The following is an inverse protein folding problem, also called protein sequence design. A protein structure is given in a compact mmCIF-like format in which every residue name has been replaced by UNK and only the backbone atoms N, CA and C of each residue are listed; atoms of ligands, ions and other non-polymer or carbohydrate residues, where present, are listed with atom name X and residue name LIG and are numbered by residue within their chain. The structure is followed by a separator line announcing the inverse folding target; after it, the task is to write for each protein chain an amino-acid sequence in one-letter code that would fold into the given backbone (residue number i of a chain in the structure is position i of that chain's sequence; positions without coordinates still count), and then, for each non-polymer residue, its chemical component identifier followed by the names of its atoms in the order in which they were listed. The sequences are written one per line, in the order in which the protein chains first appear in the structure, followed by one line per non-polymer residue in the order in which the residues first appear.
data_IF_424558431806
#
_entry.id   IF_424558431806
#
_cell.length_a   1.000
_cell.length_b   1.000
_cell.length_c   1.000
_cell.angle_alpha   90.00
_cell.angle_beta   90.00
_cell.angle_gamma   90.00
#
_symmetry.space_group_name_H-M   'P 1'
#
loop_
_entity.id
_entity.type
_entity.pdbx_description
1 polymer ?
#
# COMPACT_ATOMS: atom_id res chain seq x y z
N UNK A 1 -26.24 0.11 6.33
CA UNK A 1 -25.92 -0.10 4.89
C UNK A 1 -24.24 -0.46 5.09
N UNK A 2 -23.29 -1.06 4.28
CA UNK A 2 -22.12 -0.96 3.91
C UNK A 2 -22.04 -0.86 2.66
N UNK A 3 -20.62 0.02 2.39
CA UNK A 3 -19.85 0.63 1.66
C UNK A 3 -18.62 0.09 1.36
N UNK A 4 -18.08 -0.60 0.73
CA UNK A 4 -16.83 -1.22 0.35
C UNK A 4 -16.53 -0.52 -0.79
N UNK A 5 -15.37 0.90 -0.27
CA UNK A 5 -14.40 1.10 -1.20
C UNK A 5 -13.21 0.87 -1.53
N UNK A 6 -13.16 0.61 -3.27
CA UNK A 6 -12.44 0.13 -3.76
C UNK A 6 -11.39 0.51 -4.79
N UNK A 7 -12.11 2.03 -5.33
CA UNK A 7 -11.66 2.67 -6.02
C UNK A 7 -9.69 3.31 -5.79
N UNK A 8 -8.94 3.45 -6.63
CA UNK A 8 -7.53 3.68 -6.33
C UNK A 8 -7.58 5.04 -5.23
N UNK A 9 -6.34 5.20 -4.36
CA UNK A 9 -6.21 5.39 -3.31
C UNK A 9 -6.24 7.15 -3.17
N UNK A 10 -6.57 8.16 -4.06
CA UNK A 10 -6.08 9.30 -4.93
C UNK A 10 -7.65 9.52 -4.98
N UNK A 11 -8.71 8.53 -5.93
CA UNK A 11 -10.16 8.89 -5.71
C UNK A 11 -10.85 8.57 -4.17
N UNK A 12 -10.00 8.09 -3.47
CA UNK A 12 -10.88 7.53 -2.30
C UNK A 12 -11.65 8.68 -1.43
N UNK A 13 -11.00 10.25 -1.63
CA UNK A 13 -11.59 11.67 -1.17
C UNK A 13 -12.90 11.53 -1.63
N UNK A 14 -12.92 11.92 -3.17
CA UNK A 14 -13.69 12.27 -4.18
C UNK A 14 -14.80 11.25 -3.52
N UNK A 15 -14.45 10.12 -3.92
CA UNK A 15 -15.29 8.81 -3.94
C UNK A 15 -16.01 8.98 -2.65
N UNK A 16 -15.79 9.17 -1.36
CA UNK A 16 -16.17 9.44 -0.15
C UNK A 16 -17.28 10.70 0.29
N UNK A 17 -16.82 11.13 -0.01
CA UNK A 17 -17.78 12.80 -0.51
C UNK A 17 -19.35 12.54 -1.40
N UNK A 18 -18.63 11.63 -2.30
CA UNK A 18 -20.00 11.50 -3.58
C UNK A 18 -20.95 10.86 -2.98
N UNK A 19 -20.59 9.56 -2.34
CA UNK A 19 -21.39 8.31 -1.71
C UNK A 19 -22.08 8.84 -0.41
N UNK A 20 -21.22 9.88 0.54
CA UNK A 20 -21.89 10.09 1.90
C UNK A 20 -22.94 10.58 2.00
N UNK A 21 -23.99 11.04 1.48
CA UNK A 21 -25.27 11.46 0.63
C UNK A 21 -26.09 10.65 0.77
N UNK A 22 -25.68 9.16 0.77
CA UNK A 22 -26.21 7.75 0.41
C UNK A 22 -26.29 6.84 1.20
N UNK A 23 -25.58 7.14 2.24
CA UNK A 23 -25.36 6.57 2.93
C UNK A 23 -26.30 6.88 4.34
N UNK A 24 -26.71 5.11 4.91
CA UNK A 24 -27.90 5.48 6.08
C UNK A 24 -26.97 6.38 7.12
N UNK A 25 -27.69 6.76 7.86
CA UNK A 25 -27.73 7.23 9.60
C UNK A 25 -26.50 6.28 10.29
N UNK A 26 -26.59 4.85 10.11
CA UNK A 26 -26.14 3.73 10.87
C UNK A 26 -25.17 3.35 9.47
N UNK A 27 -24.86 3.60 8.71
CA UNK A 27 -24.51 3.18 7.43
C UNK A 27 -22.74 3.39 8.10
N UNK A 28 -21.74 2.37 7.23
CA UNK A 28 -20.40 1.76 7.28
C UNK A 28 -20.00 2.30 6.03
N UNK A 29 -18.88 2.97 6.21
CA UNK A 29 -17.89 2.88 4.99
C UNK A 29 -16.77 2.33 5.46
N UNK A 30 -16.12 1.49 4.19
CA UNK A 30 -14.54 0.94 4.46
C UNK A 30 -13.90 1.35 3.29
N UNK A 31 -12.85 2.04 3.85
CA UNK A 31 -11.67 2.24 2.61
C UNK A 31 -10.73 0.85 2.31
N UNK A 32 -11.16 0.47 1.49
CA UNK A 32 -10.48 -1.03 0.88
C UNK A 32 -8.89 -0.68 0.17
N UNK A 33 -8.33 0.55 0.47
CA UNK A 33 -7.11 1.08 -0.53
C UNK A 33 -5.98 0.61 0.11
N UNK A 34 -4.91 0.49 -0.49
CA UNK A 34 -3.14 0.86 -0.30
C UNK A 34 -3.36 2.17 0.32
N UNK A 35 -1.93 2.81 0.94
CA UNK A 35 -1.99 4.13 1.44
C UNK A 35 -2.41 4.47 2.79
N UNK A 36 -2.59 5.15 3.35
CA UNK A 36 -3.21 6.44 4.28
C UNK A 36 -4.84 6.75 4.11
N UNK A 37 -5.84 5.93 3.50
CA UNK A 37 -7.11 6.67 3.36
C UNK A 37 -7.99 7.08 4.52
N UNK A 38 -7.90 5.92 5.30
CA UNK A 38 -8.35 6.22 6.35
C UNK A 38 -9.12 7.66 6.98
N UNK A 39 -8.03 8.40 6.94
CA UNK A 39 -8.29 9.94 7.40
C UNK A 39 -9.56 10.31 5.93
N UNK A 40 -9.39 10.15 4.78
CA UNK A 40 -10.12 11.01 3.96
C UNK A 40 -11.62 10.20 4.01
N UNK A 41 -11.45 9.01 4.24
CA UNK A 41 -12.85 8.33 4.22
C UNK A 41 -13.90 8.96 6.18
N UNK A 42 -13.02 9.06 6.88
CA UNK A 42 -13.56 9.65 8.06
C UNK A 42 -13.96 11.33 7.87
N UNK A 43 -13.37 12.07 6.90
CA UNK A 43 -14.07 13.43 7.30
C UNK A 43 -14.96 13.50 6.33
N UNK A 44 -15.33 12.46 5.35
CA UNK A 44 -16.35 12.64 4.50
C UNK A 44 -17.60 12.26 5.35
N UNK A 45 -17.62 11.05 6.13
CA UNK A 45 -18.53 10.22 6.89
C UNK A 45 -18.61 10.49 8.31
N UNK A 46 -17.95 11.06 9.09
CA UNK A 46 -17.58 10.61 10.57
C UNK A 46 -16.30 9.69 11.06
N UNK A 47 -16.16 9.48 11.84
CA UNK A 47 -15.08 8.45 12.66
C UNK A 47 -16.15 7.21 13.05
N UNK A 48 -17.42 7.59 13.52
CA UNK A 48 -18.21 6.61 13.80
C UNK A 48 -18.75 5.95 12.81
N UNK A 49 -18.76 6.09 11.45
CA UNK A 49 -19.35 5.26 10.07
C UNK A 49 -18.14 4.87 9.73
N UNK A 50 -16.71 5.21 9.98
CA UNK A 50 -15.78 4.68 9.25
C UNK A 50 -15.22 3.55 9.70
N UNK A 51 -14.59 2.60 9.03
CA UNK A 51 -13.85 1.60 8.82
C UNK A 51 -12.82 1.32 8.45
N UNK A 52 -11.22 1.41 8.72
CA UNK A 52 -10.21 1.40 8.24
C UNK A 52 -9.62 0.18 8.07
N UNK A 53 -9.05 -0.34 6.60
CA UNK A 53 -9.05 -1.83 6.24
C UNK A 53 -7.34 -1.78 5.57
N UNK A 54 -6.78 -2.56 5.51
CA UNK A 54 -5.59 -3.52 5.23
C UNK A 54 -5.95 -4.34 4.23
N UNK A 55 -5.57 -4.60 2.98
CA UNK A 55 -5.54 -5.60 2.03
C UNK A 55 -4.29 -5.92 1.57
N UNK A 56 -4.57 -7.60 1.84
CA UNK A 56 -3.81 -8.49 0.63
C UNK A 56 -3.81 -9.00 -0.01
N UNK A 57 -4.46 -8.61 -1.53
CA UNK A 57 -5.29 -10.10 -2.01
C UNK A 57 -4.28 -9.34 -3.80
N UNK A 58 -4.14 -9.91 -4.60
CA UNK A 58 -3.61 -9.61 -5.96
C UNK A 58 -4.69 -9.90 -7.26
N UNK A 59 -4.76 -9.76 -8.21
CA UNK A 59 -5.65 -9.64 -9.10
C UNK A 59 -5.59 -8.78 -10.33
N UNK A 60 -5.53 -8.97 -11.41
CA UNK A 60 -5.79 -8.08 -12.71
C UNK A 60 -6.75 -8.70 -13.52
N UNK A 61 -7.12 -7.32 -14.14
CA UNK A 61 -8.68 -7.07 -15.02
C UNK A 61 -8.00 -6.57 -16.46
N UNK A 62 -7.31 -7.43 -17.10
CA UNK A 62 -7.13 -7.11 -18.85
C UNK A 62 -8.36 -6.85 -19.85
N UNK A 63 -8.96 -7.50 -19.36
CA UNK A 63 -11.00 -7.65 -19.93
C UNK A 63 -11.86 -7.01 -19.30
N UNK A 64 -12.98 -6.16 -19.52
CA UNK A 64 -13.54 -5.68 -18.66
C UNK A 64 -14.51 -6.84 -18.35
N UNK A 65 -14.81 -6.31 -17.22
CA UNK A 65 -15.65 -7.29 -15.90
C UNK A 65 -15.12 -9.21 -16.18
N UNK A 66 -14.36 -9.13 -16.08
CA UNK A 66 -13.26 -10.52 -16.47
C UNK A 66 -11.74 -10.10 -15.07
N UNK A 67 -12.28 -10.91 -14.45
CA UNK A 67 -11.04 -10.28 -13.05
C UNK A 67 -10.77 -11.80 -12.62
N UNK A 68 -9.16 -11.98 -13.11
CA UNK A 68 -8.22 -13.14 -12.89
C UNK A 68 -8.02 -12.76 -11.13
N UNK A 69 -8.25 -13.59 -10.44
CA UNK A 69 -7.63 -13.45 -8.88
C UNK A 69 -5.82 -14.35 -8.95
N UNK A 70 -5.08 -13.82 -8.57
CA UNK A 70 -3.84 -14.33 -8.66
C UNK A 70 -3.92 -14.74 -7.15
N UNK A 71 -4.27 -14.33 -6.26
CA UNK A 71 -3.96 -14.56 -4.46
C UNK A 71 -5.29 -15.46 -4.20
N UNK A 72 -5.18 -16.79 -3.84
CA UNK A 72 -5.99 -17.63 -3.40
C UNK A 72 -6.77 -17.26 -2.18
N UNK A 73 -7.95 -17.65 -1.89
CA UNK A 73 -8.68 -17.04 -0.69
C UNK A 73 -8.03 -17.15 0.56
N UNK A 74 -7.02 -18.28 0.69
CA UNK A 74 -6.62 -18.92 1.79
C UNK A 74 -5.66 -18.43 1.80
N UNK A 75 -5.06 -17.73 1.07
CA UNK A 75 -3.26 -16.71 0.98
C UNK A 75 -3.89 -14.86 0.95
N UNK A 76 -5.21 -14.95 0.48
CA UNK A 76 -5.29 -13.29 0.73
C UNK A 76 -5.89 -12.89 1.98
N UNK A 77 -5.12 -11.68 2.74
CA UNK A 77 -5.14 -11.27 3.82
C UNK A 77 -6.16 -9.83 4.03
N UNK A 78 -6.59 -10.02 4.98
CA UNK A 78 -7.26 -8.33 5.32
C UNK A 78 -7.11 -7.84 6.54
N UNK A 79 -7.17 -6.70 6.96
CA UNK A 79 -7.50 -5.97 8.52
C UNK A 79 -8.33 -5.10 8.04
N UNK A 80 -9.11 -5.16 9.78
CA UNK A 80 -9.94 -4.04 10.00
C UNK A 80 -9.40 -3.63 11.36
N UNK A 81 -9.64 -1.94 11.22
CA UNK A 81 -10.30 -1.39 12.52
C UNK A 81 -10.67 -0.18 12.73
N UNK A 82 -11.07 0.47 13.77
CA UNK A 82 -11.61 1.69 13.84
C UNK A 82 -10.62 2.97 14.27
N UNK A 83 -11.15 3.94 13.95
CA UNK A 83 -10.14 5.29 14.40
C UNK A 83 -10.71 5.89 15.73
N UNK A 84 -10.16 6.75 16.44
CA UNK A 84 -10.29 7.07 17.50
C UNK A 84 -12.15 8.01 17.38
N UNK A 85 -12.85 7.25 18.75
CA UNK A 85 -14.23 7.50 18.15
C UNK A 85 -14.98 7.07 16.84
N UNK A 86 -14.61 5.65 16.53
CA UNK A 86 -15.07 4.56 15.25
C UNK A 86 -16.28 3.90 15.83
N UNK A 87 -16.82 3.40 15.17
CA UNK A 87 -18.04 2.45 15.48
C UNK A 87 -17.89 1.03 16.75
N UNK A 88 -18.39 0.42 17.25
CA UNK A 88 -18.36 -0.46 18.01
C UNK A 88 -18.11 -1.65 17.49
N UNK A 89 -17.29 -2.78 17.93
CA UNK A 89 -16.45 -4.17 17.52
C UNK A 89 -17.68 -4.70 16.61
N UNK A 90 -18.65 -4.83 17.26
CA UNK A 90 -20.05 -5.78 16.43
C UNK A 90 -19.67 -5.08 15.32
N UNK A 91 -20.11 -3.55 15.02
CA UNK A 91 -20.32 -2.54 13.81
C UNK A 91 -18.86 -3.40 12.77
N UNK A 92 -17.49 -3.05 13.49
CA UNK A 92 -16.69 -3.50 12.80
C UNK A 92 -16.44 -4.86 12.23
N UNK A 93 -16.94 -6.20 13.14
CA UNK A 93 -17.12 -7.08 12.54
C UNK A 93 -18.12 -7.53 11.59
N UNK A 94 -19.55 -7.20 11.51
CA UNK A 94 -20.10 -6.68 10.06
C UNK A 94 -19.32 -6.40 8.76
N UNK A 95 -18.43 -5.63 8.68
CA UNK A 95 -17.64 -5.29 7.48
C UNK A 95 -16.22 -6.59 7.54
N UNK A 96 -15.88 -6.94 8.81
CA UNK A 96 -14.83 -8.24 8.93
C UNK A 96 -15.66 -9.37 8.12
N UNK A 97 -16.98 -9.46 8.82
CA UNK A 97 -17.92 -10.65 8.19
C UNK A 97 -17.60 -10.26 6.30
N UNK A 98 -17.61 -9.67 5.81
CA UNK A 98 -18.20 -9.22 4.49
C UNK A 98 -16.56 -9.96 3.64
N UNK A 99 -15.57 -9.12 4.94
CA UNK A 99 -14.07 -9.49 3.70
C UNK A 99 -13.86 -10.91 3.70
N UNK A 100 -14.09 -11.13 5.19
CA UNK A 100 -13.51 -13.05 5.27
C UNK A 100 -14.08 -13.97 4.25
N UNK A 101 -15.35 -13.52 2.96
CA UNK A 101 -15.20 -14.18 1.90
C UNK A 101 -14.34 -14.10 0.81
N UNK A 102 -13.41 -13.30 1.24
CA UNK A 102 -12.42 -12.82 0.51
C UNK A 102 -10.86 -13.51 0.82
N UNK A 103 -10.99 -13.90 2.21
CA UNK A 103 -9.52 -13.58 2.71
C UNK A 103 -9.54 -14.22 4.51
N UNK A 104 -8.31 -13.75 4.91
CA UNK A 104 -8.57 -14.21 6.18
C UNK A 104 -8.46 -12.81 6.45
N UNK A 105 -9.24 -12.55 8.07
CA UNK A 105 -9.40 -10.97 8.44
C UNK A 105 -8.70 -10.81 9.76
N UNK A 106 -8.09 -10.01 10.48
CA UNK A 106 -7.24 -9.96 11.34
C UNK A 106 -7.75 -8.09 11.93
N UNK A 107 -7.74 -8.15 13.66
CA UNK A 107 -8.27 -7.56 14.08
C UNK A 107 -7.74 -6.04 14.70
N UNK A 108 -7.44 -5.02 14.02
CA UNK A 108 -5.91 -4.09 14.90
C UNK A 108 -6.97 -3.09 15.82
N UNK A 109 -6.42 -2.87 16.66
CA UNK A 109 -6.83 -1.17 17.66
C UNK A 109 -5.76 0.03 17.18
N UNK A 110 -4.84 -0.40 16.78
CA UNK A 110 -3.90 0.40 16.18
C UNK A 110 -4.19 0.03 14.69
N UNK A 111 -5.01 0.45 14.30
CA UNK A 111 -5.21 -0.07 12.45
C UNK A 111 -4.33 0.92 11.26
N UNK A 112 -4.64 2.62 11.60
CA UNK A 112 -3.33 2.99 11.34
C UNK A 112 -1.95 2.76 11.46
N UNK A 113 -1.27 2.31 12.11
CA UNK A 113 0.27 1.35 12.33
C UNK A 113 -0.19 0.22 11.42
N UNK A 114 -1.11 -0.63 11.26
CA UNK A 114 -1.08 -1.96 10.55
C UNK A 114 -1.28 -0.98 8.77
N UNK A 115 -1.78 -0.32 8.77
CA UNK A 115 -1.80 0.30 7.23
C UNK A 115 -0.45 0.98 6.86
N UNK A 116 0.11 1.76 7.86
CA UNK A 116 1.58 1.91 7.89
C UNK A 116 2.77 0.75 7.73
N UNK A 117 2.86 -0.11 8.44
CA UNK A 117 3.50 -1.18 7.63
C UNK A 117 2.81 -1.99 6.31
N UNK A 118 1.57 -1.77 6.17
CA UNK A 118 1.51 -2.20 4.77
C UNK A 118 1.94 -1.06 3.75
N UNK A 119 2.20 -0.29 4.19
CA UNK A 119 2.83 1.24 3.55
C UNK A 119 4.52 1.04 3.01
N UNK A 120 4.96 0.42 4.27
CA UNK A 120 6.48 -0.11 4.31
C UNK A 120 6.47 -1.09 2.84
N UNK A 121 5.72 -1.85 3.34
CA UNK A 121 5.68 -3.10 2.14
C UNK A 121 6.10 -2.20 0.68
N UNK A 122 4.70 -1.63 0.54
CA UNK A 122 4.07 -0.55 -0.39
C UNK A 122 5.30 0.05 -1.19
N UNK A 123 6.12 0.46 -0.63
CA UNK A 123 7.48 1.70 -0.98
C UNK A 123 8.70 0.71 -0.92
N UNK A 124 8.83 -0.02 -0.41
CA UNK A 124 9.75 -1.47 -0.94
C UNK A 124 9.39 -1.93 -2.69
N UNK A 125 8.37 -2.29 -2.50
CA UNK A 125 8.05 -2.90 -3.75
C UNK A 125 7.44 -1.96 -5.06
N UNK A 126 6.51 -1.37 -4.82
CA UNK A 126 5.32 -1.48 -5.79
C UNK A 126 5.82 -0.35 -6.90
N UNK A 127 6.61 0.69 -6.51
CA UNK A 127 6.80 1.93 -7.28
C UNK A 127 8.20 1.46 -7.40
N UNK A 128 9.07 1.10 -7.13
CA UNK A 128 10.61 0.41 -7.11
C UNK A 128 10.48 -0.19 -8.22
N UNK A 129 9.83 -1.81 -8.17
CA UNK A 129 9.65 -2.29 -9.31
C UNK A 129 9.29 -1.97 -11.04
N UNK A 130 8.16 -0.84 -10.56
CA UNK A 130 7.38 -0.23 -11.76
C UNK A 130 8.30 0.87 -12.61
N UNK A 131 9.10 1.20 -11.88
CA UNK A 131 10.20 2.61 -12.70
C UNK A 131 10.99 1.34 -13.48
N UNK A 132 10.86 -0.10 -12.98
CA UNK A 132 12.17 -0.60 -14.25
C UNK A 132 11.45 -1.33 -15.14
N UNK A 133 9.83 -1.05 -15.26
CA UNK A 133 9.38 -2.04 -16.39
C UNK A 133 9.19 -3.55 -16.25
N UNK A 134 10.14 -4.34 -15.44
CA UNK A 134 9.86 -5.91 -15.26
C UNK A 134 8.49 -6.20 -14.41
N UNK A 135 8.41 -7.56 -14.35
CA UNK A 135 7.63 -8.73 -13.28
C UNK A 135 8.81 -8.29 -12.29
N UNK A 136 7.92 -8.57 -11.12
CA UNK A 136 8.68 -8.21 -9.87
C UNK A 136 9.82 -9.18 -9.11
N UNK A 137 9.58 -10.51 -9.52
CA UNK A 137 11.03 -11.45 -9.78
C UNK A 137 11.90 -11.44 -10.10
N UNK A 138 11.75 -11.15 -11.69
CA UNK A 138 12.65 -10.47 -12.33
C UNK A 138 13.44 -9.21 -12.43
N UNK A 139 12.47 -8.27 -11.73
CA UNK A 139 13.73 -6.61 -11.39
C UNK A 139 14.42 -7.90 -9.79
N UNK A 140 14.29 -8.35 -8.92
CA UNK A 140 14.87 -9.20 -8.25
C UNK A 140 16.65 -9.82 -8.59
N UNK A 141 16.45 -9.63 -9.89
CA UNK A 141 17.82 -10.73 -10.42
C UNK A 141 18.76 -9.17 -10.71
N UNK A 142 18.36 -8.15 -10.98
CA UNK A 142 18.96 -6.89 -11.27
C UNK A 142 20.27 -6.47 -10.01
N UNK A 143 21.08 -6.65 -10.22
CA UNK A 143 22.60 -6.10 -8.97
C UNK A 143 22.40 -4.78 -8.22
N UNK A 144 22.43 -5.20 -7.44
CA UNK A 144 22.02 -3.51 -6.38
C UNK A 144 20.55 -3.28 -6.09
N UNK A 145 19.66 -3.76 -6.53
CA UNK A 145 18.23 -3.62 -6.67
C UNK A 145 17.55 -3.72 -5.33
N UNK A 146 17.58 -5.20 -4.71
CA UNK A 146 17.55 -5.08 -3.61
C UNK A 146 17.79 -4.31 -2.50
N UNK A 147 18.96 -3.84 -2.08
CA UNK A 147 19.51 -2.37 -1.36
C UNK A 147 18.67 -1.41 -1.84
N UNK A 148 18.21 -1.08 -3.33
CA UNK A 148 17.50 0.10 -3.41
C UNK A 148 16.17 -0.02 -2.23
N UNK A 149 15.76 -1.20 -2.69
CA UNK A 149 14.12 -1.39 -2.26
C UNK A 149 14.55 -1.86 -0.59
N UNK A 150 15.32 -2.31 0.01
CA UNK A 150 15.05 -2.00 1.46
C UNK A 150 15.52 -0.93 1.68
N UNK A 151 16.33 -0.35 1.69
CA UNK A 151 16.77 1.05 1.84
C UNK A 151 14.93 1.88 1.72
N UNK A 152 14.38 1.87 0.69
CA UNK A 152 13.18 2.84 0.69
C UNK A 152 12.47 2.11 2.09
N UNK A 153 11.85 0.72 2.03
CA UNK A 153 11.29 0.27 2.91
C UNK A 153 11.96 0.97 4.12
N UNK A 154 12.98 0.80 5.27
CA UNK A 154 13.84 1.48 5.73
C UNK A 154 14.00 2.95 6.30
N UNK A 155 13.57 3.97 4.97
CA UNK A 155 13.03 4.92 5.14
C UNK A 155 11.84 5.38 5.64
N UNK A 156 10.55 4.66 4.58
CA UNK A 156 9.47 4.32 5.33
C UNK A 156 9.10 3.99 6.78
N UNK A 157 9.73 2.89 7.05
CA UNK A 157 9.82 2.63 8.38
C UNK A 157 10.36 3.49 9.35
N UNK A 158 11.72 4.34 9.41
CA UNK A 158 11.93 5.59 10.04
C UNK A 158 11.02 6.49 10.42
N UNK A 159 10.54 6.94 8.85
CA UNK A 159 9.41 8.24 9.05
C UNK A 159 8.21 7.60 9.90
N UNK A 160 7.62 6.55 9.84
CA UNK A 160 6.36 5.97 10.67
C UNK A 160 6.83 5.61 12.00
N UNK A 161 7.89 5.55 12.23
CA UNK A 161 8.24 6.06 14.03
C UNK A 161 8.40 7.36 13.83
N UNK A 162 8.95 7.92 13.69
CA UNK A 162 8.53 9.54 13.61
C UNK A 162 6.81 10.13 13.66
N UNK A 163 6.36 9.83 12.94
CA UNK A 163 4.92 10.00 13.56
C UNK A 163 4.06 9.40 14.27
N UNK A 164 4.76 7.94 14.98
CA UNK A 164 4.52 7.90 16.29
C UNK A 164 3.92 6.15 15.89
N UNK A 165 3.51 5.86 14.50
CA UNK A 165 3.35 4.21 14.10
C UNK A 165 4.24 3.58 15.07
N UNK A 166 3.11 2.35 15.50
CA UNK A 166 3.84 1.14 16.09
C UNK A 166 4.67 0.22 14.96
N UNK A 167 5.17 -0.82 14.85
CA UNK A 167 5.81 -1.75 14.11
C UNK A 167 4.96 -2.86 14.86
N UNK A 168 4.20 -3.25 13.95
CA UNK A 168 2.73 -4.50 13.75
C UNK A 168 3.17 -5.58 13.31
N UNK A 169 3.24 -7.09 13.66
CA UNK A 169 3.28 -8.36 13.30
C UNK A 169 2.16 -8.73 12.22
N UNK A 170 2.51 -7.30 10.80
CA UNK A 170 1.74 -7.77 9.70
C UNK A 170 2.50 -9.12 8.26
N UNK A 171 1.61 -9.77 7.85
CA UNK A 171 1.98 -10.50 6.61
C UNK A 171 3.17 -11.87 7.52
N UNK A 172 2.69 -12.05 8.26
CA UNK A 172 3.52 -13.48 8.83
C UNK A 172 4.71 -12.84 9.80
N UNK A 173 4.91 -11.78 9.76
CA UNK A 173 6.05 -11.61 10.75
C UNK A 173 5.65 -11.65 12.64
N UNK A 174 6.66 -12.19 13.33
CA UNK A 174 6.78 -12.37 14.72
C UNK A 174 7.19 -11.34 15.42
N UNK A 175 6.51 -11.52 16.33
CA UNK A 175 6.97 -10.61 17.95
C UNK A 175 8.79 -10.44 17.87
N UNK A 176 8.88 -11.68 18.02
CA UNK A 176 10.34 -12.14 17.65
C UNK A 176 11.41 -11.21 16.50
N UNK A 177 10.90 -11.07 15.52
CA UNK A 177 10.97 -10.45 14.37
C UNK A 177 11.07 -9.28 13.99
N UNK A 178 9.71 -8.91 14.52
CA UNK A 178 9.81 -7.12 14.78
C UNK A 178 11.00 -6.49 15.82
N UNK A 179 11.40 -7.46 16.99
CA UNK A 179 12.22 -7.07 17.76
C UNK A 179 13.79 -6.21 17.52
N UNK A 180 14.30 -6.73 16.39
CA UNK A 180 15.24 -6.15 15.72
C UNK A 180 14.39 -5.38 14.66
N UNK A 181 14.71 -3.98 15.03
CA UNK A 181 14.16 -3.12 13.90
C UNK A 181 14.82 -2.88 12.84
N UNK A 182 16.37 -3.52 12.66
CA UNK A 182 17.71 -3.08 11.26
C UNK A 182 17.00 -4.38 10.40
N UNK A 183 16.39 -5.83 10.53
CA UNK A 183 15.83 -6.62 9.86
C UNK A 183 14.50 -6.54 9.14
N UNK A 184 13.51 -5.55 10.05
CA UNK A 184 12.09 -5.96 9.68
C UNK A 184 12.00 -5.91 8.10
N UNK A 185 12.54 -4.73 7.40
CA UNK A 185 11.96 -4.74 6.06
C UNK A 185 13.00 -5.99 5.44
N UNK A 186 14.22 -6.39 5.32
CA UNK A 186 14.52 -7.37 5.09
C UNK A 186 13.64 -9.16 4.73
N UNK A 187 13.39 -9.33 6.49
CA UNK A 187 12.24 -9.82 7.01
C UNK A 187 11.28 -10.09 6.03
N UNK A 188 10.56 -9.12 5.86
CA UNK A 188 9.07 -8.89 5.54
C UNK A 188 9.52 -8.95 4.00
N UNK A 189 10.18 -8.72 2.96
CA UNK A 189 10.16 -9.15 1.95
C UNK A 189 10.47 -10.06 1.57
N UNK A 190 11.74 -10.63 2.32
CA UNK A 190 11.84 -12.32 2.41
C UNK A 190 10.38 -12.94 2.03
N UNK A 191 9.65 -12.42 3.14
CA UNK A 191 8.58 -13.14 3.24
C UNK A 191 7.21 -13.37 2.66
N UNK A 192 7.10 -12.02 1.98
CA UNK A 192 6.50 -11.60 0.42
C UNK A 192 6.66 -11.80 -0.90
N UNK A 193 8.35 -12.06 -0.99
CA UNK A 193 8.49 -12.66 -2.47
C UNK A 193 8.21 -13.91 -2.40
N UNK A 194 8.10 -14.83 -0.73
CA UNK A 194 8.17 -16.55 -0.52
C UNK A 194 6.67 -16.88 -1.04
N UNK A 195 5.63 -15.57 -0.24
CA UNK A 195 4.67 -16.21 0.01
C UNK A 195 3.27 -15.72 -1.26
N UNK A 196 3.43 -14.67 -1.56
CA UNK A 196 2.59 -13.69 -2.27
C UNK A 196 3.17 -13.06 -3.67
N UNK A 197 4.15 -12.97 -3.98
CA UNK A 197 5.06 -13.35 -5.59
C UNK A 197 5.04 -13.73 -6.10
N UNK A 198 3.94 -14.10 -7.37
CA UNK A 198 4.04 -15.24 -8.46
C UNK A 198 4.85 -14.84 -9.46
N UNK A 199 5.61 -15.99 -10.81
CA UNK A 199 6.35 -15.56 -11.47
C UNK A 199 5.58 -14.93 -12.46
N UNK A 200 6.12 -13.02 -13.20
CA UNK A 200 5.49 -12.61 -14.35
C UNK A 200 4.50 -11.64 -13.49
N UNK A 201 4.51 -11.55 -12.60
CA UNK A 201 3.30 -10.49 -11.37
C UNK A 201 4.45 -9.31 -11.92
N UNK A 202 3.49 -8.28 -12.64
CA UNK A 202 3.73 -6.93 -12.24
C UNK A 202 3.05 -6.01 -11.29
N UNK A 203 3.44 -5.06 -10.76
CA UNK A 203 3.09 -4.02 -9.55
C UNK A 203 1.45 -3.34 -10.23
N UNK A 204 0.84 -2.95 -9.52
CA UNK A 204 -0.52 -2.48 -9.42
C UNK A 204 0.05 -1.21 -10.13
N UNK A 205 1.20 0.10 -9.88
CA UNK A 205 1.16 1.16 -11.10
C UNK A 205 2.36 0.61 -11.90
N UNK A 206 2.82 -0.27 -12.64
CA UNK A 206 3.49 -0.85 -13.65
C UNK A 206 2.24 -1.00 -14.37
N UNK A 207 0.81 -1.23 -14.19
CA UNK A 207 -0.19 -1.62 -14.99
C UNK A 207 -0.80 -0.84 -15.54
N UNK A 208 -1.14 0.20 -14.45
CA UNK A 208 -1.97 1.86 -14.66
C UNK A 208 -0.70 2.39 -15.73
N UNK A 209 0.45 2.18 -15.72
CA UNK A 209 1.62 2.93 -16.99
C UNK A 209 1.24 2.24 -18.13
N UNK A 210 0.55 0.92 -18.19
CA UNK A 210 0.60 0.12 -19.87
C UNK A 210 -0.71 0.35 -20.11
N UNK A 211 -1.93 0.93 -19.30
CA UNK A 211 -2.89 1.10 -19.81
C UNK A 211 -2.59 2.19 -20.53
N UNK A 212 -1.72 3.25 -20.67
CA UNK A 212 -1.40 4.28 -21.93
C UNK A 212 -0.62 5.64 -21.08
N UNK A 213 -0.28 6.50 -22.20
CA UNK A 213 0.61 7.13 -21.69
C UNK A 213 -0.17 8.34 -20.87
N UNK A 214 0.46 9.11 -19.88
CA UNK A 214 -0.27 10.10 -18.75
C UNK A 214 -1.23 9.69 -17.66
N UNK A 215 -1.43 8.34 -17.85
CA UNK A 215 -1.90 7.59 -16.71
C UNK A 215 -1.39 8.06 -15.55
N UNK A 216 -2.07 8.37 -14.73
CA UNK A 216 -2.16 8.61 -12.94
C UNK A 216 -2.28 7.14 -12.01
N UNK A 217 -1.18 7.18 -11.34
CA UNK A 217 -0.92 5.55 -10.56
C UNK A 217 -0.94 6.25 -9.16
N UNK A 218 -0.81 5.66 -8.00
CA UNK A 218 -0.91 5.53 -6.63
C UNK A 218 0.60 6.01 -6.53
N UNK A 219 1.64 6.49 -6.55
CA UNK A 219 3.12 6.80 -6.44
C UNK A 219 3.15 7.61 -4.95
N UNK A 220 1.96 8.86 -5.31
CA UNK A 220 1.89 10.11 -4.38
C UNK A 220 1.21 9.31 -3.40
N UNK A 221 0.45 8.62 -3.23
CA UNK A 221 -0.23 7.60 -2.10
C UNK A 221 0.36 6.66 -1.34
N UNK A 222 2.12 6.23 -2.03
CA UNK A 222 3.18 5.19 -1.55
C UNK A 222 4.24 5.78 -1.37
N UNK A 223 5.47 6.03 -2.08
CA UNK A 223 6.64 6.38 -1.95
C UNK A 223 6.57 7.94 -2.05
N UNK A 224 6.01 8.62 -2.67
CA UNK A 224 5.66 10.05 -2.36
C UNK A 224 5.02 10.82 -1.25
N UNK A 225 4.11 9.98 -0.59
CA UNK A 225 3.87 9.87 0.90
C UNK A 225 4.59 9.95 1.87
N UNK A 226 5.58 9.16 1.77
CA UNK A 226 6.88 8.78 2.46
C UNK A 226 7.94 9.73 2.18
N UNK A 227 7.69 10.22 1.17
CA UNK A 227 8.80 11.43 1.02
C UNK A 227 8.07 12.66 1.69
N UNK A 228 6.78 13.05 1.30
CA UNK A 228 6.42 14.33 2.01
C UNK A 228 6.22 13.94 3.61
N UNK A 229 6.16 12.92 4.31
CA UNK A 229 5.75 13.22 5.97
C UNK A 229 7.37 13.60 6.08
N UNK A 230 8.11 12.08 5.68
CA UNK A 230 9.63 12.51 5.87
C UNK A 230 10.03 13.70 6.00
N UNK A 231 9.91 14.75 4.97
CA UNK A 231 9.96 16.46 5.30
C UNK A 231 9.03 16.66 6.22
N UNK A 232 8.08 16.42 6.93
CA UNK A 232 7.56 16.55 7.68
C UNK A 232 7.96 16.54 9.10
N UNK A 233 8.43 15.51 9.33
CA UNK A 233 9.16 15.06 10.12
C UNK A 233 10.56 15.17 10.90
N UNK A 234 11.07 15.65 9.83
CA UNK A 234 12.69 15.87 9.85
C UNK A 234 13.62 14.75 9.47
N UNK A 235 12.76 13.80 8.73
CA UNK A 235 13.41 12.15 8.55
C UNK A 235 14.19 12.18 6.96
N UNK A 236 15.24 12.21 6.89
CA UNK A 236 15.40 12.04 5.42
C UNK A 236 15.00 10.89 4.33
N UNK A 237 15.04 11.04 3.03
CA UNK A 237 14.36 9.78 2.47
C UNK A 237 14.28 10.04 1.07
N UNK A 238 16.04 9.80 0.93
CA UNK A 238 16.37 9.97 -1.03
C UNK A 238 15.99 9.16 -1.56
N UNK A 239 15.99 7.79 -1.34
CA UNK A 239 15.39 6.62 -1.80
C UNK A 239 13.94 6.96 -2.65
N UNK A 240 13.14 7.32 -1.42
CA UNK A 240 11.44 7.60 -1.66
C UNK A 240 11.17 8.36 -2.37
N UNK A 241 11.84 9.75 -2.03
CA UNK A 241 12.28 10.83 -2.96
C UNK A 241 12.33 10.63 -4.92
N UNK A 242 13.51 9.92 -4.60
CA UNK A 242 14.62 9.78 -6.26
C UNK A 242 13.28 9.00 -6.82
N UNK A 243 12.87 7.66 -6.24
CA UNK A 243 11.48 6.54 -6.38
C UNK A 243 10.55 7.44 -7.08
N UNK A 244 10.03 8.64 -6.59
CA UNK A 244 8.77 9.14 -6.74
C UNK A 244 9.14 10.37 -8.05
N UNK A 245 10.32 10.89 -7.97
CA UNK A 245 10.88 11.74 -8.76
C UNK A 245 10.79 10.89 -10.52
N UNK A 246 11.72 9.75 -10.70
CA UNK A 246 11.72 8.66 -11.55
C UNK A 246 10.35 9.00 -12.18
N UNK A 247 8.66 8.49 -11.24
CA UNK A 247 7.86 7.66 -11.74
C UNK A 247 7.13 9.21 -12.06
N UNK A 248 7.17 10.21 -11.58
CA UNK A 248 6.61 11.48 -12.08
C UNK A 248 6.93 11.64 -13.60
N UNK A 249 8.16 11.30 -13.62
CA UNK A 249 8.68 11.41 -14.98
C UNK A 249 8.45 10.68 -16.11
N UNK A 250 8.04 9.51 -15.75
CA UNK A 250 7.52 8.33 -16.56
C UNK A 250 6.32 8.96 -16.92
N UNK A 251 5.32 9.22 -15.48
CA UNK A 251 4.10 9.48 -16.42
C UNK A 251 3.62 10.78 -16.81
N UNK A 252 4.71 11.70 -16.84
CA UNK A 252 4.81 12.97 -17.87
C UNK A 252 5.29 12.47 -18.96
N UNK A 253 5.83 11.35 -19.58
CA UNK A 253 6.24 10.58 -20.68
C UNK A 253 7.84 11.19 -21.06
N UNK A 254 8.32 11.56 -19.97
CA UNK A 254 9.91 12.22 -19.92
C UNK A 254 10.94 10.79 -20.06
N UNK A 255 10.20 9.69 -19.22
CA UNK A 255 10.98 8.66 -18.95
C UNK A 255 10.35 7.48 -19.45
N UNK A 256 10.42 6.34 -19.64
CA UNK A 256 10.24 5.17 -20.08
C UNK A 256 10.32 4.43 -18.33
N UNK A 257 9.39 2.97 -18.48
CA UNK A 257 9.67 2.23 -17.40
C UNK A 257 11.36 0.98 -17.79
N UNK A 258 12.11 0.95 -17.66
CA UNK A 258 13.04 0.28 -17.99
C UNK A 258 14.06 0.13 -17.14
N UNK A 259 14.79 -1.15 -17.20
CA UNK A 259 15.93 -1.41 -16.29
C UNK A 259 17.02 -0.45 -15.99
N UNK A 260 17.39 0.34 -16.85
CA UNK A 260 18.38 1.10 -17.22
C UNK A 260 18.04 2.25 -15.85
N UNK A 261 16.57 2.44 -15.19
CA UNK A 261 16.73 3.46 -14.76
C UNK A 261 16.84 2.85 -13.10
N UNK A 262 17.48 1.84 -13.02
CA UNK A 262 18.06 1.43 -12.06
C UNK A 262 19.64 2.22 -11.73
N UNK A 263 20.00 2.74 -12.42
CA UNK A 263 20.81 3.85 -12.50
C UNK A 263 20.54 5.22 -11.72
N UNK A 264 19.74 5.50 -11.82
CA UNK A 264 18.87 6.69 -11.39
C UNK A 264 18.64 6.04 -10.14
N UNK A 265 18.20 5.03 -9.46
CA UNK A 265 17.64 4.80 -7.96
C UNK A 265 18.96 4.83 -7.28
N UNK A 266 20.37 4.18 -7.99
CA UNK A 266 21.54 4.56 -7.44
C UNK A 266 21.86 5.38 -6.74
N UNK A 267 22.01 6.54 -7.39
CA UNK A 267 22.45 7.98 -7.25
C UNK A 267 21.56 8.66 -5.64
N UNK A 268 20.99 7.55 -5.42
CA UNK A 268 19.69 7.89 -3.87
C UNK A 268 20.51 7.31 -2.51
N UNK A 269 21.82 6.32 -2.87
CA UNK A 269 22.21 5.76 -1.87
C UNK A 269 23.61 6.09 -1.47
N UNK A 270 23.89 7.11 -2.08
CA UNK A 270 25.39 8.19 -1.70
C UNK A 270 26.46 7.51 -2.69
#
# INVERSE_FOLDING_TARGET
DVVLMLMKAYDAPWAAQLVAPYLADDGLMAGVQNGMTARAVERAVGAHRTIATVIECSSTMDEPALVHRHTPVSKAWFATGVLPGGPSRDREDEVAALLRHSGTVDHFDDIESAKWMKLVSNATLLVTSAVLGLPMLDALQLDGYREIMVAAGNEALAVGGALGHQVLPIFGLTEDEIADRSRIVDIMTDKLFAGFVVPGATTTVLQDWRRGPGRHSEVDDLNGLVAAEGAGVGVPTPVNATVTDIAHRIERGELQPRPENLDLMRAALG
#
